data_IF_143505206044
#
_entry.id   IF_143505206044
#
_cell.length_a   1.000
_cell.length_b   1.000
_cell.length_c   1.000
_cell.angle_alpha   90.00
_cell.angle_beta   90.00
_cell.angle_gamma   90.00
#
_symmetry.space_group_name_H-M   'P 1'
#
loop_
_entity.id
_entity.type
_entity.pdbx_description
1 polymer ?
#
# COMPACT_ATOMS: atom_id res chain seq x y z
N UNK A 1 -13.95 -15.96 -5.18
CA UNK A 1 -13.12 -15.78 -3.88
C UNK A 1 -11.88 -16.65 -4.18
N UNK A 2 -11.26 -16.76 -4.34
CA UNK A 2 -10.04 -17.76 -3.42
C UNK A 2 -9.64 -17.25 -2.20
N UNK A 3 -9.58 -18.44 -1.35
CA UNK A 3 -9.67 -18.24 0.04
C UNK A 3 -8.75 -17.67 0.72
N UNK A 4 -8.98 -17.03 1.91
CA UNK A 4 -7.92 -16.21 2.47
C UNK A 4 -6.72 -17.22 3.02
N UNK A 5 -5.77 -16.34 2.45
CA UNK A 5 -4.54 -17.70 3.09
C UNK A 5 -4.47 -18.03 4.51
N UNK A 6 -5.02 -19.52 4.81
CA UNK A 6 -4.97 -20.06 5.68
C UNK A 6 -4.13 -19.79 6.69
N UNK A 7 -4.06 -18.96 7.95
CA UNK A 7 -3.16 -18.57 8.61
C UNK A 7 -2.25 -17.12 8.54
N UNK A 8 -2.91 -16.60 7.94
CA UNK A 8 -2.51 -14.80 7.85
C UNK A 8 -3.14 -14.31 9.50
N UNK A 9 -2.53 -14.65 10.23
CA UNK A 9 -2.27 -14.36 11.59
C UNK A 9 -1.02 -14.16 12.49
N UNK A 10 -0.46 -12.87 12.60
CA UNK A 10 0.61 -12.65 13.69
C UNK A 10 -0.15 -11.89 14.99
N UNK A 11 0.32 -12.65 15.80
CA UNK A 11 -0.02 -11.65 17.14
C UNK A 11 1.26 -11.21 17.96
N UNK A 12 1.08 -10.21 18.46
CA UNK A 12 2.28 -9.33 19.11
C UNK A 12 1.50 -9.28 20.69
N UNK A 13 2.01 -8.78 21.80
CA UNK A 13 1.64 -8.52 23.06
C UNK A 13 0.60 -7.49 22.82
N UNK A 14 0.51 -6.43 22.33
CA UNK A 14 -0.72 -5.72 22.34
C UNK A 14 -1.11 -5.78 20.51
N UNK A 15 -0.84 -6.27 19.71
CA UNK A 15 -1.61 -6.33 18.69
C UNK A 15 -1.74 -7.69 17.86
N UNK A 16 -2.84 -7.50 17.28
CA UNK A 16 -3.46 -8.92 16.14
C UNK A 16 -2.99 -8.08 14.46
N UNK A 17 -2.58 -8.77 13.68
CA UNK A 17 -2.62 -8.71 12.70
C UNK A 17 -3.11 -9.56 11.90
N UNK A 18 -4.19 -9.36 10.89
CA UNK A 18 -5.01 -10.58 10.19
C UNK A 18 -5.44 -9.78 8.80
N UNK A 19 -5.99 -10.67 7.86
CA UNK A 19 -7.31 -9.89 6.88
C UNK A 19 -8.34 -9.98 7.49
N UNK A 20 -9.07 -8.34 6.87
CA UNK A 20 -10.52 -8.45 7.50
C UNK A 20 -11.54 -9.55 6.93
N UNK A 21 -12.23 -10.20 7.65
CA UNK A 21 -13.50 -10.85 7.57
C UNK A 21 -14.91 -10.13 7.85
N UNK A 22 -15.19 -10.74 6.33
CA UNK A 22 -16.98 -10.08 6.08
C UNK A 22 -16.81 -8.23 5.99
N UNK A 23 -17.90 -7.90 6.53
CA UNK A 23 -18.60 -6.59 6.05
C UNK A 23 -17.72 -5.51 7.38
N UNK A 24 -17.98 -5.80 8.43
CA UNK A 24 -18.18 -4.88 9.81
C UNK A 24 -16.57 -4.83 9.60
N UNK A 25 -15.51 -5.47 9.31
CA UNK A 25 -13.90 -5.56 9.17
C UNK A 25 -13.53 -4.48 8.05
N UNK A 26 -14.21 -4.61 7.20
CA UNK A 26 -13.66 -3.64 6.10
C UNK A 26 -14.52 -2.73 6.30
N UNK A 27 -15.30 -2.16 6.94
CA UNK A 27 -16.08 -0.67 7.15
C UNK A 27 -15.21 0.02 8.46
N UNK A 28 -14.69 -0.92 8.92
CA UNK A 28 -13.66 -0.28 10.17
C UNK A 28 -12.44 0.09 9.65
N UNK A 29 -11.84 -0.84 8.71
CA UNK A 29 -10.89 -0.24 8.00
C UNK A 29 -10.90 1.07 7.03
N UNK A 30 -11.81 1.12 6.71
CA UNK A 30 -12.82 2.30 5.89
C UNK A 30 -12.89 2.96 6.47
N UNK A 31 -13.40 3.26 8.01
CA UNK A 31 -13.36 4.32 8.87
C UNK A 31 -12.50 4.71 9.16
N UNK A 32 -11.11 4.05 9.89
CA UNK A 32 -9.87 4.42 9.90
C UNK A 32 -9.18 4.86 8.81
N UNK A 33 -9.25 4.79 7.63
CA UNK A 33 -9.28 5.22 6.23
C UNK A 33 -9.60 7.27 6.59
N UNK A 34 -11.30 7.04 6.70
CA UNK A 34 -11.39 8.32 6.66
C UNK A 34 -11.36 9.33 7.79
N UNK A 35 -11.03 8.80 8.97
CA UNK A 35 -9.85 9.59 10.10
C UNK A 35 -8.68 9.66 9.58
N UNK A 36 -7.81 9.26 8.74
CA UNK A 36 -6.54 9.42 8.36
C UNK A 36 -6.79 10.39 7.47
N UNK A 37 -7.73 9.87 5.95
CA UNK A 37 -7.35 11.27 4.89
C UNK A 37 -8.04 11.98 4.89
N UNK A 38 -9.10 12.29 5.15
CA UNK A 38 -10.57 13.16 5.57
C UNK A 38 -10.06 13.81 6.54
N UNK A 39 -9.90 13.35 7.72
CA UNK A 39 -9.93 14.19 9.05
C UNK A 39 -8.16 14.65 9.62
N UNK A 40 -7.24 14.13 9.49
CA UNK A 40 -6.16 14.51 9.59
C UNK A 40 -5.43 15.03 8.58
N UNK A 41 -5.36 14.43 7.37
CA UNK A 41 -4.48 15.15 6.52
C UNK A 41 -5.13 16.05 5.46
N UNK A 42 -6.57 15.92 5.35
CA UNK A 42 -7.40 16.92 4.43
C UNK A 42 -7.40 16.31 3.20
N UNK A 43 -6.83 15.36 2.91
CA UNK A 43 -7.10 14.49 1.55
C UNK A 43 -8.40 13.53 1.33
N UNK A 44 -8.54 12.81 0.08
CA UNK A 44 -9.61 11.52 0.72
C UNK A 44 -11.21 12.85 -0.22
N UNK A 45 -12.02 11.32 -0.30
CA UNK A 45 -12.96 11.89 -1.53
C UNK A 45 -13.74 12.84 -0.64
N UNK A 46 -14.51 13.94 -1.02
CA UNK A 46 -15.33 14.77 -0.85
C UNK A 46 -16.83 13.44 -0.23
N UNK A 47 -17.26 12.54 -1.11
CA UNK A 47 -17.96 11.96 -1.19
C UNK A 47 -18.13 10.93 0.68
N UNK A 48 -17.18 10.66 0.83
CA UNK A 48 -16.93 9.85 2.11
C UNK A 48 -16.90 10.97 3.64
N UNK A 49 -17.20 11.99 3.60
CA UNK A 49 -18.19 12.89 4.44
C UNK A 49 -19.52 12.38 4.87
N UNK A 50 -20.01 12.02 3.93
CA UNK A 50 -21.69 11.72 4.13
C UNK A 50 -21.67 10.14 5.05
N UNK A 51 -20.56 9.47 5.05
CA UNK A 51 -20.69 7.90 5.57
C UNK A 51 -19.55 7.97 6.50
N UNK A 52 -19.06 8.53 6.51
CA UNK A 52 -17.80 8.54 7.29
C UNK A 52 -16.74 7.67 7.27
N UNK A 53 -16.99 6.68 5.95
CA UNK A 53 -15.77 5.42 5.37
C UNK A 53 -15.10 6.45 3.92
N UNK A 54 -13.70 6.29 4.01
CA UNK A 54 -13.09 6.65 2.89
C UNK A 54 -13.19 5.23 2.34
N UNK A 55 -14.46 4.77 1.05
CA UNK A 55 -14.38 3.59 0.34
C UNK A 55 -14.98 4.25 -1.12
N UNK A 56 -14.71 2.69 -1.67
CA UNK A 56 -14.08 3.04 -3.55
C UNK A 56 -15.22 1.23 -3.92
N UNK A 57 -15.34 1.30 -5.30
CA UNK A 57 -15.53 0.28 -5.20
C UNK A 57 -14.29 -0.77 -5.89
N UNK A 58 -13.21 -0.62 -5.31
CA UNK A 58 -11.90 -1.65 -5.28
C UNK A 58 -12.24 -2.24 -3.88
N UNK A 59 -12.70 -1.37 -2.91
CA UNK A 59 -13.05 -2.13 -1.65
C UNK A 59 -14.01 -3.39 -1.70
N UNK A 60 -14.75 -3.70 -3.21
CA UNK A 60 -15.51 -4.97 -3.09
C UNK A 60 -14.83 -6.53 -3.56
N UNK A 61 -13.60 -6.42 -3.61
CA UNK A 61 -12.83 -7.47 -4.19
C UNK A 61 -11.21 -7.66 -3.56
N UNK A 62 -11.07 -6.15 -3.11
CA UNK A 62 -9.45 -5.98 -2.69
C UNK A 62 -9.44 -6.66 -0.87
N UNK A 63 -8.03 -7.08 -0.84
CA UNK A 63 -8.08 -7.88 0.38
C UNK A 63 -7.41 -6.82 1.49
N UNK A 64 -7.96 -6.36 2.73
CA UNK A 64 -7.92 -5.76 3.84
C UNK A 64 -6.93 -5.98 4.30
N UNK A 65 -5.79 -5.87 4.85
CA UNK A 65 -5.26 -6.36 5.95
C UNK A 65 -5.21 -5.50 7.10
N UNK A 66 -5.45 -5.96 8.33
CA UNK A 66 -5.70 -5.32 9.43
C UNK A 66 -5.35 -5.47 10.66
N UNK A 67 -4.68 -4.71 11.44
CA UNK A 67 -4.06 -4.47 12.57
C UNK A 67 -5.31 -4.08 13.79
N UNK A 68 -5.36 -5.07 14.43
CA UNK A 68 -6.37 -4.64 15.68
C UNK A 68 -5.65 -4.36 17.10
N UNK A 69 -5.88 -3.45 17.85
CA UNK A 69 -5.32 -3.01 19.33
C UNK A 69 -6.05 -4.37 20.34
N UNK A 70 -5.45 -5.07 20.54
CA UNK A 70 -5.86 -6.30 21.79
C UNK A 70 -7.06 -5.58 22.97
N UNK A 71 -6.56 -4.83 23.28
CA UNK A 71 -7.21 -3.62 24.58
C UNK A 71 -8.51 -2.77 24.28
N UNK A 72 -8.19 -2.32 22.98
CA UNK A 72 -9.81 -1.56 22.42
C UNK A 72 -10.99 -2.57 21.50
N UNK A 73 -10.00 -3.25 21.23
CA UNK A 73 -10.48 -4.11 20.05
C UNK A 73 -10.67 -3.58 18.67
N UNK A 74 -9.86 -2.34 18.40
CA UNK A 74 -10.62 -1.08 17.17
C UNK A 74 -9.26 -1.57 16.62
N UNK A 75 -9.50 -1.97 15.26
CA UNK A 75 -8.94 -1.02 14.06
C UNK A 75 -7.57 -0.20 13.96
N UNK A 76 -6.67 -0.36 14.23
CA UNK A 76 -5.63 0.83 14.46
C UNK A 76 -5.23 0.78 12.94
N UNK A 77 -4.80 -0.08 12.32
CA UNK A 77 -3.48 -0.28 11.18
C UNK A 77 -4.24 -0.62 10.03
N UNK A 78 -4.33 -0.18 8.59
CA UNK A 78 -4.44 -0.89 7.44
C UNK A 78 -3.80 -0.62 6.65
N UNK A 79 -4.08 -2.10 5.44
CA UNK A 79 -3.37 -1.83 3.65
C UNK A 79 -4.73 -2.41 3.02
N UNK A 80 -5.57 -1.90 1.66
CA UNK A 80 -5.68 -2.94 0.56
C UNK A 80 -4.82 -3.39 -0.22
N UNK A 81 -5.14 -4.67 -0.43
CA UNK A 81 -4.31 -5.17 -0.84
C UNK A 81 -5.15 -5.93 -2.36
N UNK A 82 -4.55 -5.71 -3.58
CA UNK A 82 -4.90 -5.85 -4.78
C UNK A 82 -4.09 -7.11 -5.54
N UNK A 83 -4.73 -8.81 -5.78
CA UNK A 83 -3.25 -9.38 -6.55
C UNK A 83 -3.65 -9.09 -8.45
N UNK A 84 -3.03 -9.22 -8.92
CA UNK A 84 -2.62 -9.26 -10.38
C UNK A 84 -4.00 -9.85 -10.44
N UNK A 85 -4.04 -11.14 -10.41
CA UNK A 85 -5.18 -12.39 -10.39
C UNK A 85 -6.20 -11.31 -10.32
N UNK A 86 -6.80 -10.62 -9.30
CA UNK A 86 -8.05 -10.21 -8.84
C UNK A 86 -7.95 -8.96 -9.67
N UNK A 87 -6.90 -8.31 -10.05
CA UNK A 87 -7.28 -7.34 -11.15
C UNK A 87 -8.09 -7.81 -12.77
N UNK A 88 -7.13 -8.45 -12.81
CA UNK A 88 -7.21 -9.10 -14.01
C UNK A 88 -9.02 -9.55 -14.26
N UNK A 89 -9.53 -10.23 -13.14
CA UNK A 89 -10.48 -10.54 -13.07
C UNK A 89 -11.98 -9.01 -12.80
N UNK A 90 -11.76 -8.29 -12.49
CA UNK A 90 -12.18 -7.14 -11.97
C UNK A 90 -12.20 -5.77 -12.36
N UNK A 91 -11.82 -4.47 -11.98
CA UNK A 91 -11.49 -3.16 -12.62
C UNK A 91 -10.43 -2.93 -13.00
N UNK A 92 -9.41 -3.87 -12.94
CA UNK A 92 -7.34 -3.63 -13.13
C UNK A 92 -7.46 -3.16 -11.87
N UNK A 93 -6.16 -2.89 -11.70
CA UNK A 93 -6.07 -1.83 -10.62
C UNK A 93 -5.88 -0.53 -10.36
N UNK A 94 -6.07 -0.27 -9.18
CA UNK A 94 -6.10 1.06 -9.03
C UNK A 94 -5.45 1.86 -9.44
N UNK A 95 -4.27 1.84 -9.66
CA UNK A 95 -3.03 2.75 -10.01
C UNK A 95 -2.94 2.73 -11.76
N UNK A 96 -3.82 1.77 -12.48
CA UNK A 96 -4.22 1.65 -13.57
C UNK A 96 -5.25 3.07 -13.92
N UNK A 97 -5.53 3.98 -13.21
CA UNK A 97 -6.41 5.00 -13.53
C UNK A 97 -5.99 6.11 -13.70
N UNK A 98 -4.39 5.91 -13.10
CA UNK A 98 -3.83 7.35 -12.82
C UNK A 98 -2.53 7.00 -13.96
N UNK A 99 -2.02 5.63 -14.23
CA UNK A 99 -0.74 5.47 -14.87
C UNK A 99 -1.32 4.38 -15.82
N UNK A 100 -0.52 4.30 -16.94
CA UNK A 100 -0.34 3.51 -18.06
C UNK A 100 0.59 2.07 -17.38
N UNK A 101 -0.49 0.88 -17.25
CA UNK A 101 0.17 0.22 -17.27
C UNK A 101 0.96 -0.68 -17.69
N UNK A 102 0.93 -0.99 -19.05
CA UNK A 102 1.58 -1.15 -20.40
C UNK A 102 3.28 -1.92 -19.77
N UNK A 103 3.80 -1.34 -19.28
CA UNK A 103 5.26 -2.07 -18.62
C UNK A 103 5.47 -2.82 -17.68
N UNK A 104 4.02 -3.20 -17.13
CA UNK A 104 3.33 -4.07 -16.03
C UNK A 104 3.03 -5.23 -16.55
N UNK A 105 2.70 -5.53 -17.84
CA UNK A 105 1.97 -7.02 -18.73
C UNK A 105 2.49 -8.42 -18.26
N UNK A 106 3.33 -7.90 -18.65
CA UNK A 106 4.61 -9.12 -18.64
C UNK A 106 4.60 -10.14 -17.08
N UNK A 107 4.71 -9.10 -15.74
CA UNK A 107 4.77 -9.55 -14.65
C UNK A 107 3.26 -9.58 -14.06
N UNK A 108 2.30 -8.75 -14.71
CA UNK A 108 0.76 -8.73 -13.78
C UNK A 108 0.55 -9.82 -12.79
N UNK A 109 0.52 -11.02 -12.96
CA UNK A 109 0.19 -12.29 -12.21
C UNK A 109 1.42 -12.00 -10.66
N UNK A 110 2.77 -11.28 -11.02
CA UNK A 110 3.10 -11.78 -10.06
C UNK A 110 3.74 -9.70 -9.09
N UNK A 111 2.62 -9.31 -9.48
CA UNK A 111 2.48 -7.90 -8.88
C UNK A 111 1.25 -7.94 -7.87
N UNK A 112 1.60 -7.38 -6.66
CA UNK A 112 0.97 -7.06 -5.16
C UNK A 112 0.43 -5.40 -5.21
N UNK A 113 -0.47 -5.04 -5.70
CA UNK A 113 -0.77 -3.82 -5.20
C UNK A 113 -1.36 -3.18 -4.48
N UNK A 114 -0.42 -2.27 -3.39
CA UNK A 114 -1.15 -1.90 -2.37
C UNK A 114 -1.26 -0.51 -2.17
N UNK A 115 -2.45 -0.21 -1.72
CA UNK A 115 -3.29 1.44 -1.28
C UNK A 115 -3.35 1.38 0.02
N UNK A 116 -3.74 2.68 0.33
CA UNK A 116 -4.74 3.38 1.18
C UNK A 116 -4.08 2.94 2.67
N UNK A 117 -2.97 2.66 3.05
CA UNK A 117 -2.06 2.95 3.93
C UNK A 117 -2.32 3.49 5.57
N UNK A 118 -2.95 3.38 5.79
CA UNK A 118 -3.16 3.94 7.46
C UNK A 118 -2.97 3.50 8.69
N UNK A 119 -2.45 4.35 9.52
CA UNK A 119 -2.12 4.09 10.40
C UNK A 119 -3.09 5.24 12.03
N UNK A 120 -3.92 4.48 12.77
CA UNK A 120 -3.99 6.09 13.71
C UNK A 120 -3.19 6.48 14.25
N UNK A 121 -3.21 7.56 14.27
CA UNK A 121 -2.19 9.13 15.28
C UNK A 121 -1.52 8.18 16.06
N UNK A 122 -2.47 7.74 16.95
CA UNK A 122 -1.88 7.02 18.59
C UNK A 122 -1.03 5.87 18.78
N UNK A 123 -1.14 5.37 16.96
CA UNK A 123 -0.36 3.55 16.87
C UNK A 123 0.60 4.18 16.10
N UNK A 124 1.13 5.19 15.49
CA UNK A 124 2.08 5.15 14.07
C UNK A 124 3.38 5.17 14.94
N UNK A 125 3.48 3.50 15.93
CA UNK A 125 5.06 2.89 16.09
C UNK A 125 5.77 2.41 14.86
N UNK A 126 6.92 2.26 15.42
CA UNK A 126 7.80 1.46 14.18
C UNK A 126 6.78 -0.12 14.46
N UNK A 127 6.46 -0.39 15.51
CA UNK A 127 6.05 -2.01 15.74
C UNK A 127 4.48 -2.08 14.55
N UNK A 128 3.61 -1.24 14.59
CA UNK A 128 2.49 -1.41 13.80
C UNK A 128 2.93 -1.32 12.39
N UNK A 129 3.83 -0.56 11.82
CA UNK A 129 4.41 -0.40 10.84
C UNK A 129 4.85 -2.03 10.38
N UNK A 130 6.16 -2.59 11.40
CA UNK A 130 6.52 -3.76 11.04
C UNK A 130 5.46 -5.02 10.91
N UNK A 131 4.54 -4.81 11.77
CA UNK A 131 3.58 -6.17 11.20
C UNK A 131 2.77 -6.13 10.31
N UNK A 132 2.31 -4.17 9.41
CA UNK A 132 2.18 -4.42 8.67
C UNK A 132 2.66 -4.97 7.37
N UNK A 133 3.77 -4.38 7.43
CA UNK A 133 5.00 -5.36 6.49
C UNK A 133 5.00 -6.41 6.22
N UNK A 134 5.52 -7.16 7.40
CA UNK A 134 5.20 -8.39 7.39
C UNK A 134 3.62 -9.32 7.20
N UNK A 135 2.99 -9.00 7.22
CA UNK A 135 1.46 -9.16 7.02
C UNK A 135 1.60 -8.88 5.27
N UNK A 136 1.93 -8.20 5.08
CA UNK A 136 2.03 -8.39 3.29
C UNK A 136 3.16 -8.80 2.44
N UNK A 137 4.31 -8.87 3.62
CA UNK A 137 5.31 -10.48 3.07
C UNK A 137 4.75 -11.58 3.04
N UNK A 138 4.27 -11.80 4.38
CA UNK A 138 3.42 -13.42 3.94
C UNK A 138 2.30 -13.40 3.21
N UNK A 139 1.91 -12.81 2.75
CA UNK A 139 0.57 -12.50 2.15
C UNK A 139 1.31 -12.88 0.65
N UNK A 140 2.02 -11.67 0.18
CA UNK A 140 3.10 -11.69 -1.14
C UNK A 140 3.57 -13.39 -1.25
N UNK A 141 4.26 -13.80 -0.18
CA UNK A 141 4.92 -15.53 -0.61
C UNK A 141 3.93 -16.22 -0.95
N UNK A 142 2.57 -16.06 0.00
CA UNK A 142 1.86 -17.29 0.45
C UNK A 142 1.31 -17.19 -1.57
N UNK A 143 0.96 -15.92 -2.26
CA UNK A 143 0.60 -16.40 -3.33
C UNK A 143 1.77 -15.85 -4.44
N UNK A 144 2.78 -16.27 -4.26
CA UNK A 144 4.18 -16.36 -5.07
C UNK A 144 4.23 -14.76 -5.65
N UNK A 145 3.75 -14.06 -5.52
CA UNK A 145 3.65 -12.27 -5.94
C UNK A 145 5.17 -11.93 -5.43
N UNK A 146 5.66 -10.93 -6.47
CA UNK A 146 7.12 -10.88 -6.45
C UNK A 146 7.15 -9.01 -6.17
N UNK A 147 6.47 -8.65 -6.95
CA UNK A 147 6.20 -7.38 -6.78
C UNK A 147 5.34 -6.57 -6.22
N UNK A 148 5.88 -5.61 -5.44
CA UNK A 148 5.21 -4.64 -4.52
C UNK A 148 4.82 -3.24 -5.56
N UNK A 149 3.78 -2.87 -5.70
CA UNK A 149 3.01 -1.65 -6.75
C UNK A 149 2.51 -0.71 -6.00
N UNK A 150 2.40 0.59 -6.16
CA UNK A 150 1.49 1.02 -5.58
C UNK A 150 1.38 2.60 -5.75
N UNK A 151 0.57 3.47 -5.45
CA UNK A 151 0.84 5.39 -5.36
C UNK A 151 1.29 5.62 -3.71
N UNK A 152 2.24 6.51 -3.98
CA UNK A 152 2.68 7.41 -2.92
C UNK A 152 2.76 8.68 -2.99
N UNK A 153 2.09 9.07 -2.40
CA UNK A 153 1.46 10.63 -2.58
C UNK A 153 2.15 11.64 -1.92
N UNK A 154 2.37 12.63 -2.18
CA UNK A 154 2.90 14.22 -1.82
C UNK A 154 1.55 15.09 -1.42
N UNK A 155 1.21 15.58 -0.35
CA UNK A 155 0.12 16.19 0.25
C UNK A 155 0.64 17.53 -0.83
N UNK A 156 0.23 17.68 -1.85
CA UNK A 156 0.11 19.41 -2.73
C UNK A 156 -0.14 18.97 -3.85
N UNK A 157 -1.27 20.40 -3.58
CA UNK A 157 -1.93 20.27 -5.11
C UNK A 157 -0.98 21.79 -6.13
N UNK A 158 0.25 21.77 -5.83
CA UNK A 158 1.21 22.45 -6.79
C UNK A 158 1.71 21.34 -7.89
N UNK A 159 1.41 21.62 -8.70
CA UNK A 159 2.35 20.53 -9.84
C UNK A 159 3.65 20.73 -9.68
N UNK A 160 4.09 22.18 -9.81
CA UNK A 160 5.31 22.11 -9.83
C UNK A 160 6.39 21.52 -8.25
N UNK A 161 5.78 21.16 -7.22
CA UNK A 161 6.41 20.69 -6.47
C UNK A 161 6.24 19.25 -6.95
N UNK A 162 5.13 18.36 -7.47
CA UNK A 162 5.80 16.84 -8.09
C UNK A 162 6.88 17.55 -8.90
N UNK A 163 6.98 17.74 -9.85
CA UNK A 163 8.22 18.04 -11.07
C UNK A 163 9.72 18.38 -9.68
N UNK A 164 9.74 19.32 -9.08
CA UNK A 164 10.60 19.64 -8.09
C UNK A 164 11.08 18.09 -7.45
N UNK A 165 10.16 17.12 -6.32
CA UNK A 165 10.20 16.18 -6.16
C UNK A 165 10.28 15.39 -7.00
N UNK A 166 10.00 15.09 -8.19
CA UNK A 166 10.41 13.90 -9.45
C UNK A 166 11.91 14.26 -9.64
N UNK A 167 12.34 15.11 -9.92
CA UNK A 167 13.78 16.00 -9.69
C UNK A 167 14.50 14.98 -9.52
N UNK A 168 14.43 15.41 -8.01
CA UNK A 168 14.78 14.51 -6.86
C UNK A 168 14.73 13.40 -6.76
N UNK A 169 14.13 12.62 -7.16
CA UNK A 169 13.80 11.16 -7.17
C UNK A 169 14.14 10.31 -8.83
N UNK A 170 15.19 11.07 -9.33
CA UNK A 170 16.08 10.67 -10.42
C UNK A 170 16.82 9.23 -10.11
N UNK A 171 17.34 9.49 -9.30
CA UNK A 171 18.67 8.62 -9.34
C UNK A 171 17.88 7.16 -8.38
N UNK A 172 16.72 7.15 -7.96
CA UNK A 172 16.11 5.93 -7.21
C UNK A 172 15.01 5.47 -8.18
N UNK A 173 14.92 5.76 -9.73
CA UNK A 173 13.94 5.25 -10.51
C UNK A 173 14.36 3.81 -11.09
N UNK A 174 12.97 3.50 -11.90
CA UNK A 174 13.27 1.84 -12.00
C UNK A 174 13.69 1.71 -13.67
N UNK A 175 14.31 0.88 -13.87
CA UNK A 175 14.85 0.27 -14.97
C UNK A 175 13.62 1.26 -16.38
N UNK A 176 14.31 1.35 -17.63
CA UNK A 176 13.46 2.01 -18.48
C UNK A 176 12.47 1.33 -18.79
N UNK A 177 12.72 -0.27 -18.95
CA UNK A 177 11.54 -1.07 -19.44
C UNK A 177 10.32 -1.18 -18.55
N UNK A 178 10.18 -0.78 -17.69
CA UNK A 178 9.52 -0.46 -16.21
C UNK A 178 8.95 1.17 -15.83
N UNK A 179 9.28 1.71 -16.65
CA UNK A 179 9.14 3.43 -16.72
C UNK A 179 7.35 3.02 -17.28
N UNK A 180 6.80 3.94 -16.44
CA UNK A 180 4.89 4.18 -16.66
C UNK A 180 5.38 5.69 -17.13
N UNK A 181 4.07 6.17 -17.31
CA UNK A 181 3.44 7.84 -17.51
C UNK A 181 2.42 7.83 -17.13
N UNK A 182 1.37 8.92 -16.72
CA UNK A 182 0.59 9.35 -15.74
C UNK A 182 -0.33 9.03 -17.62
N UNK A 183 -1.81 8.54 -17.26
CA UNK A 183 -3.01 8.66 -17.59
C UNK A 183 -2.88 10.19 -18.56
N UNK A 184 -3.91 10.51 -19.89
CA UNK A 184 -4.47 11.88 -20.16
C UNK A 184 -5.19 12.99 -18.90
N UNK A 185 -5.82 12.33 -18.37
CA UNK A 185 -6.66 12.84 -17.10
C UNK A 185 -6.08 13.07 -16.04
N UNK A 186 -4.38 12.39 -15.79
CA UNK A 186 -4.04 12.94 -14.47
C UNK A 186 -2.39 13.32 -14.80
N UNK A 187 -1.91 13.63 -15.80
CA UNK A 187 -1.05 14.20 -16.26
C UNK A 187 -0.84 15.51 -15.50
N UNK A 188 0.24 16.31 -14.94
CA UNK A 188 0.65 17.55 -14.33
C UNK A 188 0.76 18.09 -15.74
N UNK A 189 0.22 19.27 -15.44
CA UNK A 189 0.67 20.56 -16.52
C UNK A 189 2.36 20.46 -16.45
N UNK A 190 2.98 21.41 -17.88
CA UNK A 190 4.25 21.15 -17.84
C UNK A 190 4.95 22.16 -16.81
N UNK A 191 6.17 21.46 -16.85
CA UNK A 191 6.96 21.91 -15.76
C UNK A 191 7.26 23.30 -16.24
N UNK A 192 7.76 23.87 -15.46
CA UNK A 192 7.95 25.57 -14.88
C UNK A 192 9.72 25.41 -14.60
N UNK A 193 10.83 25.99 -15.61
CA UNK A 193 11.77 25.82 -15.45
C UNK A 193 12.74 26.58 -14.00
N UNK A 194 11.55 28.09 -14.28
CA UNK A 194 12.28 29.08 -13.79
C UNK A 194 11.40 28.51 -12.04
N UNK A 195 10.50 27.49 -11.50
CA UNK A 195 10.49 27.52 -10.41
C UNK A 195 11.25 26.07 -9.78
N UNK A 196 12.53 26.13 -9.50
CA UNK A 196 13.16 25.28 -8.36
C UNK A 196 12.90 25.70 -6.69
N UNK A 197 12.34 24.20 -6.60
CA UNK A 197 12.72 23.78 -5.11
C UNK A 197 13.26 22.75 -4.36
N UNK A 198 13.26 22.82 -3.43
CA UNK A 198 13.89 21.47 -2.56
C UNK A 198 12.49 21.16 -1.94
N UNK A 199 11.99 20.28 -2.18
CA UNK A 199 10.42 19.39 -1.53
C UNK A 199 10.68 18.38 -0.68
N UNK A 200 9.91 18.53 0.63
CA UNK A 200 10.49 17.56 1.89
C UNK A 200 9.73 16.20 0.98
N UNK A 201 10.39 15.23 1.24
CA UNK A 201 10.34 13.90 1.10
C UNK A 201 9.21 13.53 2.09
N UNK A 202 7.97 12.79 1.28
CA UNK A 202 6.75 12.31 2.40
C UNK A 202 7.55 10.88 3.45
N UNK A 203 7.75 10.91 4.46
CA UNK A 203 7.93 9.86 5.21
C UNK A 203 7.56 8.81 5.11
N UNK A 204 6.67 8.05 4.41
CA UNK A 204 5.97 6.99 3.85
C UNK A 204 6.95 6.62 2.51
N UNK A 205 6.87 7.53 1.49
CA UNK A 205 8.18 7.21 0.55
C UNK A 205 9.56 6.98 1.17
N UNK A 206 9.44 7.91 1.72
CA UNK A 206 11.05 8.13 2.27
C UNK A 206 11.65 6.28 2.76
N UNK A 207 10.57 5.78 3.43
CA UNK A 207 10.41 4.18 3.56
C UNK A 207 10.50 3.46 2.69
N UNK A 208 9.61 3.71 1.96
CA UNK A 208 9.44 2.47 0.67
C UNK A 208 11.20 2.74 -0.02
N UNK A 209 11.65 4.31 -0.47
CA UNK A 209 12.98 3.87 -0.94
C UNK A 209 13.92 3.42 -0.18
N UNK A 210 14.09 3.57 1.56
CA UNK A 210 14.63 3.02 2.11
C UNK A 210 15.60 1.36 2.36
N UNK A 211 13.79 1.03 1.70
CA UNK A 211 13.99 -0.75 1.51
C UNK A 211 13.90 -1.15 0.30
N UNK A 212 14.52 -0.54 -0.57
CA UNK A 212 15.12 -0.53 -1.59
C UNK A 212 13.72 -0.01 -2.84
N UNK A 213 12.46 0.38 -2.67
CA UNK A 213 11.32 0.69 -3.79
C UNK A 213 12.08 2.03 -4.49
N UNK A 214 11.78 1.81 -6.09
CA UNK A 214 11.97 2.42 -7.40
C UNK A 214 10.50 3.38 -7.44
N UNK A 215 11.08 4.55 -7.89
CA UNK A 215 10.18 5.42 -8.88
C UNK A 215 9.59 4.99 -10.10
N UNK A 216 8.46 4.71 -10.90
CA UNK A 216 8.14 4.30 -12.27
C UNK A 216 7.71 5.03 -13.09
N UNK A 217 8.45 6.45 -12.97
CA UNK A 217 8.30 7.46 -13.42
C UNK A 217 7.87 8.92 -13.48
N UNK A 218 7.32 9.91 -14.14
CA UNK A 218 6.52 11.25 -14.29
C UNK A 218 5.52 11.06 -13.34
N UNK A 219 5.44 11.91 -12.03
CA UNK A 219 4.31 11.91 -11.02
C UNK A 219 3.16 11.89 -12.21
N UNK A 220 1.59 11.62 -11.10
CA UNK A 220 0.50 11.93 -11.63
C UNK A 220 0.14 12.67 -10.80
N UNK A 221 -1.05 13.13 -11.06
CA UNK A 221 -2.07 14.55 -10.34
C UNK A 221 -3.03 13.91 -10.08
N UNK A 222 -3.70 13.81 -8.87
CA UNK A 222 -4.77 13.27 -8.49
C UNK A 222 -5.54 14.82 -7.73
N UNK A 223 -6.64 14.97 -8.91
CA UNK A 223 -7.36 15.79 -8.50
C UNK A 223 -8.60 16.12 -7.44
N UNK A 224 -9.00 14.45 -7.24
CA UNK A 224 -9.50 14.01 -6.21
C UNK A 224 -9.24 14.00 -4.98
N UNK A 225 -8.36 13.55 -4.94
CA UNK A 225 -7.46 13.52 -3.48
C UNK A 225 -7.07 14.71 -3.35
N UNK A 226 -6.40 15.36 -4.29
CA UNK A 226 -5.61 16.59 -3.83
C UNK A 226 -4.22 16.05 -3.60
N UNK A 227 -3.76 15.13 -4.54
CA UNK A 227 -2.45 14.50 -4.06
C UNK A 227 -1.63 14.65 -5.01
N UNK A 228 -0.25 14.75 -5.44
CA UNK A 228 0.43 14.57 -6.36
C UNK A 228 0.97 13.20 -5.91
N UNK A 229 1.03 11.38 -7.10
CA UNK A 229 1.10 10.71 -6.76
C UNK A 229 2.53 9.89 -7.78
N UNK A 230 3.40 9.38 -6.99
CA UNK A 230 4.33 8.60 -7.44
C UNK A 230 4.45 6.94 -7.47
N UNK A 231 3.84 6.51 -9.16
CA UNK A 231 4.21 5.24 -8.49
C UNK A 231 5.52 4.48 -8.35
N UNK A 232 5.48 3.90 -7.40
CA UNK A 232 6.11 3.17 -6.62
C UNK A 232 6.50 1.23 -7.05
N UNK A 233 7.70 0.83 -7.20
CA UNK A 233 7.73 -0.58 -7.35
C UNK A 233 8.85 -0.97 -6.79
N UNK A 234 8.37 -2.27 -5.93
CA UNK A 234 8.99 -2.78 -4.90
C UNK A 234 9.53 -4.69 -5.48
N UNK A 235 10.71 -4.41 -5.31
CA UNK A 235 11.07 -5.78 -6.10
C UNK A 235 11.83 -6.85 -4.98
N UNK A 236 10.69 -7.52 -3.89
CA UNK A 236 10.59 -8.26 -2.97
C UNK A 236 12.30 -9.31 -3.29
N UNK A 237 12.47 -9.82 -4.24
CA UNK A 237 13.88 -10.60 -4.22
C UNK A 237 15.19 -9.57 -4.46
N UNK A 238 14.91 -8.77 -4.50
CA UNK A 238 16.08 -7.15 -4.93
C UNK A 238 16.27 -7.03 -3.08
N UNK A 239 15.40 -7.16 -1.84
CA UNK A 239 15.19 -6.59 -0.78
C UNK A 239 16.82 -6.68 -0.37
N UNK A 240 17.25 -5.46 0.53
CA UNK A 240 18.40 -5.64 1.34
C UNK A 240 18.52 -6.83 2.52
N UNK A 241 19.68 -7.30 2.91
CA UNK A 241 19.28 -8.54 3.88
C UNK A 241 18.62 -8.07 5.35
N UNK A 242 19.20 -6.45 5.59
CA UNK A 242 18.26 -5.73 6.86
C UNK A 242 16.96 -5.94 6.51
N UNK A 243 16.38 -5.50 5.62
CA UNK A 243 14.89 -5.45 5.44
C UNK A 243 14.06 -6.65 5.10
N UNK A 244 14.91 -7.75 4.13
CA UNK A 244 14.67 -9.33 4.34
C UNK A 244 14.58 -9.34 5.80
N UNK A 245 15.70 -9.66 6.89
CA UNK A 245 15.60 -10.27 7.85
C UNK A 245 14.35 -9.29 8.54
N UNK A 246 13.79 -8.04 8.55
CA UNK A 246 12.98 -7.31 9.01
C UNK A 246 11.59 -8.09 8.78
N UNK A 247 11.68 -7.61 7.39
CA UNK A 247 10.01 -8.06 7.24
C UNK A 247 9.69 -9.75 6.67
N UNK A 248 10.67 -10.44 6.25
CA UNK A 248 10.71 -11.75 6.03
C UNK A 248 11.05 -12.48 6.47
N UNK A 249 11.33 -12.55 7.99
CA UNK A 249 12.10 -13.32 8.89
C UNK A 249 11.84 -14.84 8.74
N UNK A 250 12.64 -16.03 8.31
CA UNK A 250 12.77 -17.54 8.29
C UNK A 250 12.15 -17.41 9.35
N UNK A 251 10.82 -18.81 8.94
CA UNK A 251 10.12 -19.17 9.95
C UNK A 251 10.75 -19.99 10.82
N UNK A 252 11.01 -19.42 12.00
CA UNK A 252 11.73 -20.19 13.25
C UNK A 252 10.59 -21.72 13.01
N UNK A 253 10.86 -23.00 13.00
CA UNK A 253 9.90 -23.68 13.37
C UNK A 253 9.39 -24.08 14.47
N UNK A 254 8.63 -23.79 14.82
CA UNK A 254 7.92 -23.70 16.06
C UNK A 254 6.08 -24.35 15.55
N UNK A 255 5.51 -25.03 14.68
CA UNK A 255 4.14 -25.32 15.00
C UNK A 255 4.56 -27.30 15.90
N UNK A 256 4.50 -26.70 16.94
CA UNK A 256 3.98 -28.09 17.71
C UNK A 256 2.95 -28.10 17.25
N UNK A 257 2.37 -28.98 16.32
CA UNK A 257 1.04 -29.50 16.25
C UNK A 257 1.01 -30.18 17.45
N UNK A 258 -0.55 -30.18 18.20
CA UNK A 258 -0.73 -30.37 19.29
C UNK A 258 -1.76 -31.68 18.56
N UNK A 259 -1.39 -32.71 18.42
CA UNK A 259 -2.43 -34.18 18.31
C UNK A 259 -3.44 -33.89 19.29
N UNK A 260 -4.73 -34.19 18.31
CA UNK A 260 -6.08 -33.88 18.90
C UNK A 260 -5.90 -35.64 20.07
N UNK A 261 -5.84 -35.55 21.63
CA UNK A 261 -6.13 -35.83 22.35
C UNK A 261 -7.83 -36.93 22.20
N UNK A 262 -7.24 -38.07 21.53
CA UNK A 262 -8.08 -39.24 22.15
C UNK A 262 -8.90 -39.19 22.85
N UNK A 263 -10.33 -39.30 23.07
CA UNK A 263 -10.85 -39.42 24.46
C UNK A 263 -11.58 -41.10 24.10
N UNK A 264 -11.53 -41.97 24.99
CA UNK A 264 -11.74 -43.30 24.79
C UNK A 264 -12.86 -43.48 25.74
#
# INVERSE_FOLDING_TARGET
MESAPPGLFISTGRYNLRLACGLAEREAACRLRFKVFNIELGEGLASSYRTGLDQDYFDLFCDHLIVEDRSSRQVVGTYRMQSGATAARNLGYYSEREFDFSPYERIRFEVLELGRASIDREHRTSEVLTLLWRGIAQYARHYRLRYLIGCSSLNSRDPQQGWSLHRQLQPVQVAESLRSRPTPAYALPDEDPARTGEVQLPKLLKTYIAVGARICGVPAWDREFGTIDFLTLLDLAQLSPAARNRFLPEESESLTCSEPVSIS
#
